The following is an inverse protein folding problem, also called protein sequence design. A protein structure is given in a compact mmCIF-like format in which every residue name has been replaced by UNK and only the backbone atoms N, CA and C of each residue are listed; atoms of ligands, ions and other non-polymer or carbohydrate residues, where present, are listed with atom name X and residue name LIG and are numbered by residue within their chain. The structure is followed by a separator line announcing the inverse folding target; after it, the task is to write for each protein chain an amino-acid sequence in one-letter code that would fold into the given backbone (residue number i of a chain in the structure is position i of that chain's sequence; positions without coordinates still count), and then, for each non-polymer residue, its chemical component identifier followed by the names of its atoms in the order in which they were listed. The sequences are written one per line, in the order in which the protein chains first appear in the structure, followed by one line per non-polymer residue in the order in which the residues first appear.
data_IF_023033908255
#
_entry.id   IF_023033908255
#
_cell.length_a   1.000
_cell.length_b   1.000
_cell.length_c   1.000
_cell.angle_alpha   90.00
_cell.angle_beta   90.00
_cell.angle_gamma   90.00
#
_symmetry.space_group_name_H-M   'P 1'
#
loop_
_entity.id
_entity.type
_entity.pdbx_description
1 polymer ?
2 branched ?
3 non-polymer ?
4 non-polymer ?
5 water ?
#
# COMPACT_ATOMS: atom_id res chain seq x y z
N UNK A 1 -10.19 -16.03 -14.86
CA UNK A 1 -10.03 -17.41 -15.41
C UNK A 1 -11.42 -18.03 -15.63
N UNK A 2 -12.03 -18.52 -14.55
CA UNK A 2 -13.36 -19.13 -14.63
C UNK A 2 -14.41 -18.03 -14.79
N UNK A 3 -15.52 -18.36 -15.43
CA UNK A 3 -16.60 -17.41 -15.68
C UNK A 3 -17.25 -16.89 -14.39
N UNK A 4 -17.64 -15.62 -14.43
CA UNK A 4 -18.31 -15.01 -13.28
C UNK A 4 -19.76 -15.48 -13.35
N UNK A 5 -20.45 -15.53 -12.20
CA UNK A 5 -21.85 -15.97 -12.20
C UNK A 5 -22.74 -14.79 -12.57
N UNK A 6 -24.03 -15.07 -12.78
CA UNK A 6 -24.99 -14.01 -13.08
C UNK A 6 -24.96 -13.05 -11.90
N UNK A 7 -24.92 -11.76 -12.19
CA UNK A 7 -24.90 -10.74 -11.13
C UNK A 7 -25.79 -9.58 -11.54
N UNK A 8 -26.51 -9.03 -10.56
CA UNK A 8 -27.39 -7.91 -10.82
C UNK A 8 -26.84 -6.66 -10.14
N UNK A 9 -26.51 -5.66 -10.94
CA UNK A 9 -25.97 -4.41 -10.40
C UNK A 9 -26.24 -3.29 -11.41
N UNK A 10 -26.11 -2.02 -10.97
CA UNK A 10 -26.34 -0.87 -11.84
C UNK A 10 -25.48 -0.89 -13.10
N UNK A 11 -26.10 -0.59 -14.23
CA UNK A 11 -25.39 -0.57 -15.50
C UNK A 11 -24.41 0.61 -15.51
N UNK A 12 -23.17 0.38 -15.96
CA UNK A 12 -22.22 1.50 -16.00
C UNK A 12 -22.71 2.51 -17.05
N UNK A 13 -22.53 3.79 -16.78
CA UNK A 13 -22.98 4.85 -17.67
C UNK A 13 -21.82 5.43 -18.49
N UNK A 14 -21.75 5.05 -19.76
CA UNK A 14 -20.68 5.52 -20.64
C UNK A 14 -20.54 7.04 -20.73
N UNK A 15 -21.66 7.75 -20.66
CA UNK A 15 -21.65 9.20 -20.76
C UNK A 15 -21.76 9.92 -19.42
N UNK A 16 -21.34 9.24 -18.36
CA UNK A 16 -21.37 9.81 -17.02
C UNK A 16 -20.12 9.41 -16.25
N UNK A 17 -19.22 10.37 -15.98
CA UNK A 17 -17.98 10.09 -15.25
C UNK A 17 -18.24 9.61 -13.82
N UNK A 18 -17.32 8.80 -13.29
CA UNK A 18 -17.45 8.28 -11.93
C UNK A 18 -17.30 9.45 -10.98
N UNK A 19 -16.24 10.22 -11.20
CA UNK A 19 -15.92 11.38 -10.38
C UNK A 19 -15.56 12.53 -11.33
N UNK A 20 -16.05 13.72 -11.01
CA UNK A 20 -15.76 14.89 -11.85
C UNK A 20 -14.86 15.82 -11.05
N UNK A 21 -14.51 15.40 -9.83
CA UNK A 21 -13.67 16.20 -8.95
C UNK A 21 -12.24 15.68 -8.85
N UNK A 22 -12.01 14.48 -9.36
CA UNK A 22 -10.66 13.90 -9.29
C UNK A 22 -10.27 13.08 -10.52
N UNK A 23 -8.97 12.89 -10.68
CA UNK A 23 -8.39 12.10 -11.76
C UNK A 23 -8.53 10.63 -11.36
N UNK A 24 -9.14 9.81 -12.21
CA UNK A 24 -9.33 8.40 -11.88
C UNK A 24 -8.51 7.42 -12.70
N UNK A 25 -7.64 7.93 -13.56
CA UNK A 25 -6.77 7.07 -14.37
C UNK A 25 -5.49 7.86 -14.66
N UNK A 26 -4.35 7.19 -14.56
CA UNK A 26 -3.06 7.86 -14.82
C UNK A 26 -2.80 7.92 -16.31
N UNK A 27 -1.80 8.71 -16.74
CA UNK A 27 -1.51 8.79 -18.18
C UNK A 27 -0.99 7.48 -18.79
N UNK A 28 -0.64 6.50 -17.96
CA UNK A 28 -0.20 5.20 -18.49
C UNK A 28 -1.33 4.17 -18.30
N UNK A 29 -2.54 4.71 -18.17
CA UNK A 29 -3.76 3.94 -18.03
C UNK A 29 -3.88 3.01 -16.83
N UNK A 30 -3.34 3.45 -15.70
CA UNK A 30 -3.47 2.69 -14.45
C UNK A 30 -4.61 3.37 -13.69
N UNK A 31 -5.56 2.59 -13.16
CA UNK A 31 -6.65 3.25 -12.43
C UNK A 31 -6.16 3.89 -11.14
N UNK A 32 -6.79 4.98 -10.74
CA UNK A 32 -6.48 5.64 -9.46
C UNK A 32 -7.72 5.30 -8.65
N UNK A 33 -7.52 4.55 -7.57
CA UNK A 33 -8.62 4.06 -6.76
C UNK A 33 -9.23 5.02 -5.74
N UNK A 34 -10.45 5.46 -6.05
CA UNK A 34 -11.22 6.37 -5.19
C UNK A 34 -12.58 5.70 -4.97
N UNK A 35 -13.25 6.05 -3.87
CA UNK A 35 -14.58 5.51 -3.60
C UNK A 35 -15.49 6.00 -4.72
N UNK A 36 -16.28 5.09 -5.31
CA UNK A 36 -17.18 5.46 -6.39
C UNK A 36 -16.71 4.98 -7.75
N UNK A 37 -15.46 4.52 -7.83
CA UNK A 37 -14.93 4.06 -9.12
C UNK A 37 -15.06 2.55 -9.30
N UNK A 38 -15.28 1.83 -8.21
CA UNK A 38 -15.37 0.38 -8.30
C UNK A 38 -16.60 -0.25 -7.67
N UNK A 39 -16.98 -1.40 -8.22
CA UNK A 39 -18.10 -2.18 -7.70
C UNK A 39 -17.38 -3.31 -6.97
N UNK A 40 -17.39 -3.27 -5.64
CA UNK A 40 -16.69 -4.30 -4.88
C UNK A 40 -17.26 -5.71 -5.04
N UNK A 41 -18.54 -5.83 -5.38
CA UNK A 41 -19.12 -7.15 -5.55
C UNK A 41 -18.50 -7.86 -6.75
N UNK A 42 -18.30 -7.14 -7.84
CA UNK A 42 -17.69 -7.73 -9.02
C UNK A 42 -16.24 -8.11 -8.73
N UNK A 43 -15.50 -7.19 -8.13
CA UNK A 43 -14.10 -7.44 -7.79
C UNK A 43 -13.94 -8.62 -6.81
N UNK A 44 -14.79 -8.67 -5.78
CA UNK A 44 -14.71 -9.78 -4.83
C UNK A 44 -14.90 -11.11 -5.54
N UNK A 45 -15.85 -11.15 -6.47
CA UNK A 45 -16.12 -12.36 -7.23
C UNK A 45 -14.88 -12.77 -8.00
N UNK A 46 -14.30 -11.81 -8.73
CA UNK A 46 -13.12 -12.10 -9.52
C UNK A 46 -11.97 -12.65 -8.71
N UNK A 47 -11.70 -12.06 -7.55
CA UNK A 47 -10.57 -12.54 -6.75
C UNK A 47 -10.84 -13.80 -5.94
N UNK A 48 -12.09 -14.00 -5.52
CA UNK A 48 -12.41 -15.20 -4.77
C UNK A 48 -12.34 -16.42 -5.69
N UNK A 49 -12.76 -16.24 -6.95
CA UNK A 49 -12.72 -17.33 -7.91
C UNK A 49 -11.28 -17.78 -8.15
N UNK A 50 -10.34 -16.90 -7.80
CA UNK A 50 -8.92 -17.20 -7.95
C UNK A 50 -8.34 -17.69 -6.63
N UNK A 51 -9.19 -17.73 -5.60
CA UNK A 51 -8.78 -18.17 -4.26
C UNK A 51 -7.52 -17.41 -3.87
N UNK A 52 -7.60 -16.09 -4.04
CA UNK A 52 -6.50 -15.18 -3.76
C UNK A 52 -6.11 -15.11 -2.29
N UNK A 53 -4.79 -15.11 -2.04
CA UNK A 53 -4.28 -15.00 -0.68
C UNK A 53 -3.42 -13.73 -0.61
N UNK A 54 -3.73 -12.87 0.35
CA UNK A 54 -3.01 -11.62 0.50
C UNK A 54 -2.15 -11.59 1.76
N UNK A 55 -0.87 -11.29 1.60
CA UNK A 55 0.01 -11.20 2.74
C UNK A 55 0.08 -9.74 3.16
N UNK A 56 0.03 -9.49 4.46
CA UNK A 56 0.11 -8.13 5.00
C UNK A 56 1.31 -8.10 5.91
N UNK A 57 2.30 -7.30 5.56
CA UNK A 57 3.52 -7.22 6.35
C UNK A 57 3.66 -5.93 7.14
N UNK A 58 4.18 -6.05 8.36
CA UNK A 58 4.42 -4.90 9.21
C UNK A 58 5.64 -5.18 10.05
N UNK A 59 6.35 -4.11 10.39
CA UNK A 59 7.53 -4.22 11.23
C UNK A 59 7.17 -3.50 12.52
N UNK A 60 7.47 -4.14 13.64
CA UNK A 60 7.17 -3.55 14.94
C UNK A 60 8.37 -3.79 15.84
N UNK A 61 9.29 -2.82 15.85
CA UNK A 61 10.49 -2.92 16.66
C UNK A 61 10.42 -1.93 17.81
N UNK A 62 10.97 -2.32 18.95
CA UNK A 62 11.00 -1.46 20.13
C UNK A 62 9.61 -0.99 20.55
N UNK A 63 9.46 0.30 20.77
CA UNK A 63 8.20 0.88 21.21
C UNK A 63 7.02 0.67 20.26
N UNK A 64 7.30 0.38 18.99
CA UNK A 64 6.22 0.20 18.02
C UNK A 64 5.38 -1.05 18.21
N UNK A 65 5.81 -1.97 19.08
CA UNK A 65 5.05 -3.19 19.32
C UNK A 65 3.72 -2.82 19.98
N UNK A 66 3.67 -1.62 20.56
CA UNK A 66 2.47 -1.15 21.25
C UNK A 66 1.32 -0.83 20.30
N UNK A 67 1.61 -0.71 19.01
CA UNK A 67 0.57 -0.40 18.03
C UNK A 67 -0.06 -1.63 17.40
N UNK A 68 0.54 -2.80 17.61
CA UNK A 68 0.05 -4.03 17.03
C UNK A 68 -1.40 -4.41 17.33
N UNK A 69 -1.81 -4.31 18.59
CA UNK A 69 -3.18 -4.68 18.96
C UNK A 69 -4.23 -3.95 18.11
N UNK A 70 -4.21 -2.63 18.13
CA UNK A 70 -5.19 -1.85 17.36
C UNK A 70 -5.05 -2.11 15.87
N UNK A 71 -3.81 -2.22 15.40
CA UNK A 71 -3.56 -2.45 13.98
C UNK A 71 -4.23 -3.74 13.53
N UNK A 72 -3.93 -4.84 14.23
CA UNK A 72 -4.50 -6.14 13.89
C UNK A 72 -6.01 -6.25 14.13
N UNK A 73 -6.50 -5.68 15.22
CA UNK A 73 -7.94 -5.74 15.50
C UNK A 73 -8.74 -5.04 14.42
N UNK A 74 -8.28 -3.86 13.99
CA UNK A 74 -9.00 -3.13 12.96
C UNK A 74 -8.81 -3.76 11.59
N UNK A 75 -7.67 -4.42 11.37
CA UNK A 75 -7.42 -5.08 10.09
C UNK A 75 -8.45 -6.21 9.97
N UNK A 76 -8.75 -6.85 11.10
CA UNK A 76 -9.72 -7.93 11.10
C UNK A 76 -11.10 -7.43 10.70
N UNK A 77 -11.37 -6.17 10.97
CA UNK A 77 -12.66 -5.61 10.64
C UNK A 77 -12.77 -5.02 9.24
N UNK A 78 -11.65 -4.57 8.69
CA UNK A 78 -11.70 -3.91 7.39
C UNK A 78 -10.78 -4.37 6.26
N UNK A 79 -9.77 -5.18 6.56
CA UNK A 79 -8.81 -5.59 5.55
C UNK A 79 -9.09 -6.93 4.88
N UNK A 80 -9.39 -6.89 3.58
CA UNK A 80 -9.63 -8.10 2.79
C UNK A 80 -10.60 -9.10 3.44
N UNK A 81 -11.62 -8.61 4.14
CA UNK A 81 -12.59 -9.51 4.77
C UNK A 81 -13.25 -10.41 3.74
N UNK A 82 -13.22 -11.71 3.99
CA UNK A 82 -13.80 -12.67 3.06
C UNK A 82 -12.76 -13.40 2.25
N UNK A 83 -11.55 -12.85 2.22
CA UNK A 83 -10.46 -13.45 1.47
C UNK A 83 -9.41 -14.04 2.40
N UNK A 84 -8.51 -14.85 1.85
CA UNK A 84 -7.43 -15.46 2.63
C UNK A 84 -6.38 -14.40 2.92
N UNK A 85 -6.05 -14.23 4.20
CA UNK A 85 -5.06 -13.24 4.61
C UNK A 85 -3.99 -13.86 5.50
N UNK A 86 -2.73 -13.50 5.25
CA UNK A 86 -1.62 -14.00 6.04
C UNK A 86 -0.85 -12.79 6.53
N UNK A 87 -0.89 -12.56 7.84
CA UNK A 87 -0.18 -11.44 8.45
C UNK A 87 1.25 -11.86 8.76
N UNK A 88 2.20 -10.98 8.45
CA UNK A 88 3.60 -11.25 8.76
C UNK A 88 4.07 -10.12 9.65
N UNK A 89 4.29 -10.42 10.92
CA UNK A 89 4.75 -9.41 11.87
C UNK A 89 6.23 -9.60 12.19
N UNK A 90 7.04 -8.66 11.72
CA UNK A 90 8.48 -8.71 11.97
C UNK A 90 8.76 -7.86 13.20
N UNK A 91 9.25 -8.49 14.26
CA UNK A 91 9.50 -7.79 15.51
C UNK A 91 10.72 -8.31 16.26
N UNK A 92 11.24 -7.48 17.15
CA UNK A 92 12.41 -7.83 17.96
C UNK A 92 11.90 -8.27 19.34
N UNK A 93 10.59 -8.32 19.49
CA UNK A 93 9.95 -8.72 20.74
C UNK A 93 8.80 -9.68 20.47
N UNK A 94 9.11 -10.91 20.00
CA UNK A 94 8.08 -11.90 19.71
C UNK A 94 7.05 -12.11 20.82
N UNK A 95 7.53 -12.20 22.05
CA UNK A 95 6.64 -12.42 23.20
C UNK A 95 5.71 -11.24 23.48
N UNK A 96 6.00 -10.09 22.90
CA UNK A 96 5.16 -8.91 23.13
C UNK A 96 4.01 -8.77 22.14
N UNK A 97 3.99 -9.60 21.11
CA UNK A 97 2.92 -9.54 20.11
C UNK A 97 1.61 -9.95 20.80
N UNK A 98 0.59 -9.07 20.73
CA UNK A 98 -0.70 -9.35 21.36
C UNK A 98 -1.47 -10.51 20.75
N UNK A 99 -2.23 -11.20 21.59
CA UNK A 99 -3.05 -12.32 21.16
C UNK A 99 -4.35 -11.76 20.58
N UNK A 100 -4.38 -11.61 19.26
CA UNK A 100 -5.56 -11.08 18.58
C UNK A 100 -6.37 -12.21 17.96
N UNK A 101 -7.69 -12.15 18.12
CA UNK A 101 -8.57 -13.16 17.58
C UNK A 101 -8.78 -12.92 16.09
N UNK A 102 -8.54 -13.95 15.28
CA UNK A 102 -8.68 -13.83 13.84
C UNK A 102 -9.87 -14.57 13.26
N UNK A 103 -10.43 -14.02 12.19
CA UNK A 103 -11.55 -14.66 11.52
C UNK A 103 -11.04 -15.87 10.78
N UNK A 104 -11.95 -16.72 10.32
CA UNK A 104 -11.54 -17.93 9.60
C UNK A 104 -10.82 -17.60 8.30
N UNK A 105 -9.85 -18.44 7.93
CA UNK A 105 -9.10 -18.23 6.71
C UNK A 105 -8.01 -17.18 6.81
N UNK A 106 -7.73 -16.75 8.03
CA UNK A 106 -6.71 -15.74 8.27
C UNK A 106 -5.69 -16.26 9.28
N UNK A 107 -4.42 -15.98 9.03
CA UNK A 107 -3.37 -16.44 9.92
C UNK A 107 -2.30 -15.40 10.14
N UNK A 108 -1.55 -15.58 11.23
CA UNK A 108 -0.49 -14.64 11.55
C UNK A 108 0.81 -15.35 11.87
N UNK A 109 1.89 -14.87 11.27
CA UNK A 109 3.21 -15.43 11.52
C UNK A 109 4.05 -14.35 12.17
N UNK A 110 4.72 -14.70 13.26
CA UNK A 110 5.58 -13.74 13.94
C UNK A 110 7.02 -14.11 13.57
N UNK A 111 7.74 -13.17 12.99
CA UNK A 111 9.12 -13.41 12.59
C UNK A 111 10.03 -12.51 13.41
N UNK A 112 10.89 -13.12 14.22
CA UNK A 112 11.80 -12.34 15.05
C UNK A 112 12.89 -11.75 14.19
N UNK A 113 13.20 -10.48 14.41
CA UNK A 113 14.22 -9.81 13.62
C UNK A 113 15.42 -9.32 14.41
N UNK A 114 16.48 -9.08 13.65
CA UNK A 114 17.79 -8.61 14.11
C UNK A 114 18.67 -9.24 13.04
N UNK A 115 17.97 -9.78 12.05
CA UNK A 115 18.53 -10.45 10.88
C UNK A 115 17.39 -11.26 10.27
N UNK A 116 17.37 -12.55 10.56
CA UNK A 116 16.34 -13.47 10.06
C UNK A 116 14.92 -12.93 10.23
N UNK A 134 13.05 -16.59 4.65
CA UNK A 134 13.55 -16.36 3.30
C UNK A 134 12.43 -15.87 2.39
N UNK A 135 12.77 -14.94 1.51
CA UNK A 135 11.80 -14.36 0.58
C UNK A 135 11.10 -15.39 -0.29
N UNK A 136 11.70 -16.58 -0.42
CA UNK A 136 11.11 -17.64 -1.23
C UNK A 136 9.80 -18.09 -0.61
N UNK A 137 9.70 -17.94 0.71
CA UNK A 137 8.51 -18.33 1.44
C UNK A 137 7.29 -17.55 0.94
N UNK A 138 7.45 -16.25 0.75
CA UNK A 138 6.36 -15.40 0.26
C UNK A 138 5.80 -15.92 -1.06
N UNK A 139 6.69 -16.33 -1.95
CA UNK A 139 6.29 -16.84 -3.25
C UNK A 139 5.42 -18.08 -3.17
N UNK A 140 5.55 -18.85 -2.11
CA UNK A 140 4.74 -20.07 -1.98
C UNK A 140 3.56 -19.93 -1.03
N UNK A 141 3.49 -18.84 -0.27
CA UNK A 141 2.38 -18.68 0.66
C UNK A 141 1.33 -17.65 0.28
N UNK A 142 1.71 -16.63 -0.49
CA UNK A 142 0.75 -15.61 -0.86
C UNK A 142 0.83 -15.20 -2.33
N UNK A 143 -0.23 -14.57 -2.83
CA UNK A 143 -0.28 -14.13 -4.22
C UNK A 143 0.11 -12.66 -4.32
N UNK A 144 -0.28 -11.89 -3.31
CA UNK A 144 0.02 -10.48 -3.24
C UNK A 144 0.59 -10.12 -1.88
N UNK A 145 1.40 -9.07 -1.85
CA UNK A 145 1.99 -8.57 -0.62
C UNK A 145 1.59 -7.11 -0.45
N UNK A 146 1.16 -6.75 0.74
CA UNK A 146 0.80 -5.38 1.06
C UNK A 146 1.72 -5.00 2.23
N UNK A 147 2.52 -3.97 2.03
CA UNK A 147 3.49 -3.53 3.01
C UNK A 147 3.09 -2.19 3.61
N UNK A 148 2.82 -2.18 4.91
CA UNK A 148 2.39 -0.95 5.58
C UNK A 148 3.08 -0.63 6.90
N UNK A 149 2.83 0.59 7.38
CA UNK A 149 3.37 1.05 8.66
C UNK A 149 2.44 0.53 9.75
N UNK A 150 3.02 0.23 10.91
CA UNK A 150 2.23 -0.33 12.02
C UNK A 150 1.48 0.67 12.91
N UNK A 151 1.97 1.90 13.02
CA UNK A 151 1.28 2.88 13.84
C UNK A 151 0.13 3.50 13.07
N UNK A 152 -0.79 2.63 12.67
CA UNK A 152 -1.96 3.00 11.88
C UNK A 152 -3.14 2.16 12.34
N UNK A 153 -4.32 2.48 11.84
CA UNK A 153 -5.50 1.70 12.15
C UNK A 153 -6.44 1.77 10.96
N UNK A 154 -7.16 0.69 10.71
CA UNK A 154 -8.12 0.66 9.62
C UNK A 154 -9.43 1.22 10.17
N UNK A 155 -10.06 2.09 9.40
CA UNK A 155 -11.32 2.70 9.81
C UNK A 155 -12.44 2.40 8.81
N UNK A 156 -12.07 1.88 7.64
CA UNK A 156 -13.07 1.53 6.65
C UNK A 156 -12.48 0.50 5.71
N UNK A 157 -13.30 0.03 4.78
CA UNK A 157 -12.95 -0.99 3.80
C UNK A 157 -11.63 -0.79 3.05
N UNK A 158 -10.80 -1.83 3.06
CA UNK A 158 -9.55 -1.84 2.30
C UNK A 158 -9.59 -3.26 1.73
N UNK A 159 -9.98 -3.37 0.46
CA UNK A 159 -10.12 -4.69 -0.13
C UNK A 159 -9.37 -4.97 -1.41
N UNK A 160 -9.86 -5.97 -2.15
CA UNK A 160 -9.21 -6.39 -3.38
C UNK A 160 -9.14 -5.35 -4.49
N UNK A 161 -9.84 -4.23 -4.32
CA UNK A 161 -9.78 -3.19 -5.33
C UNK A 161 -8.35 -2.67 -5.47
N UNK A 162 -7.52 -2.87 -4.45
CA UNK A 162 -6.13 -2.39 -4.51
C UNK A 162 -5.16 -3.37 -5.17
N UNK A 163 -5.56 -4.63 -5.27
CA UNK A 163 -4.68 -5.66 -5.84
C UNK A 163 -4.38 -5.49 -7.33
N UNK A 164 -3.10 -5.61 -7.65
CA UNK A 164 -2.60 -5.41 -9.01
C UNK A 164 -1.11 -5.79 -8.95
N UNK A 165 -0.42 -5.90 -10.11
CA UNK A 165 1.00 -6.26 -10.04
C UNK A 165 1.86 -5.33 -9.18
N UNK A 166 1.62 -4.02 -9.29
CA UNK A 166 2.38 -3.06 -8.51
C UNK A 166 1.58 -1.80 -8.21
N UNK A 167 1.47 -1.43 -6.93
CA UNK A 167 0.73 -0.23 -6.59
C UNK A 167 1.43 0.67 -5.57
N UNK A 168 1.19 1.97 -5.70
CA UNK A 168 1.74 2.96 -4.78
C UNK A 168 0.55 3.76 -4.28
N UNK A 169 0.72 4.51 -3.20
CA UNK A 169 -0.36 5.31 -2.63
C UNK A 169 0.02 6.78 -2.61
N UNK A 170 -0.91 7.65 -2.99
CA UNK A 170 -0.65 9.08 -3.01
C UNK A 170 -0.51 9.65 -1.59
N UNK A 171 0.63 10.29 -1.33
CA UNK A 171 0.90 10.90 -0.04
C UNK A 171 -0.21 11.93 0.25
N UNK A 172 -0.83 11.85 1.43
CA UNK A 172 -1.91 12.77 1.82
C UNK A 172 -1.57 14.25 1.90
N UNK A 173 -0.28 14.58 2.01
CA UNK A 173 0.10 15.96 2.10
C UNK A 173 0.64 16.58 0.82
N UNK A 174 0.68 15.80 -0.26
CA UNK A 174 1.19 16.31 -1.52
C UNK A 174 0.34 15.97 -2.74
N UNK A 175 -0.80 15.33 -2.53
CA UNK A 175 -1.64 14.94 -3.65
C UNK A 175 -2.12 16.11 -4.52
N UNK A 176 -2.14 17.31 -3.94
CA UNK A 176 -2.58 18.47 -4.71
C UNK A 176 -1.44 19.42 -5.03
N UNK A 177 -0.22 18.97 -4.81
CA UNK A 177 0.96 19.78 -5.06
C UNK A 177 1.54 19.60 -6.46
N UNK A 178 2.30 20.59 -6.92
CA UNK A 178 2.95 20.51 -8.22
C UNK A 178 4.23 19.73 -7.97
N UNK A 179 4.75 19.07 -9.00
CA UNK A 179 5.97 18.27 -8.85
C UNK A 179 7.14 19.01 -8.24
N UNK A 180 7.30 20.29 -8.57
CA UNK A 180 8.40 21.07 -8.02
C UNK A 180 8.37 21.11 -6.49
N UNK A 181 7.17 21.02 -5.92
CA UNK A 181 7.00 21.06 -4.47
C UNK A 181 7.19 19.68 -3.80
N UNK A 182 7.17 18.62 -4.60
CA UNK A 182 7.36 17.28 -4.05
C UNK A 182 8.70 17.19 -3.33
N UNK A 183 8.73 16.53 -2.18
CA UNK A 183 9.97 16.41 -1.42
C UNK A 183 10.84 15.24 -1.86
N UNK A 184 11.03 15.10 -3.18
CA UNK A 184 11.88 14.05 -3.73
C UNK A 184 13.31 14.38 -3.33
N UNK A 185 14.23 13.44 -3.53
CA UNK A 185 15.63 13.70 -3.24
C UNK A 185 16.08 14.56 -4.42
N UNK A 186 16.66 15.72 -4.14
CA UNK A 186 17.08 16.62 -5.21
C UNK A 186 18.57 16.67 -5.50
N UNK A 187 19.36 15.92 -4.75
CA UNK A 187 20.81 15.89 -4.96
C UNK A 187 21.19 14.84 -5.99
N UNK A 188 21.81 15.27 -7.10
CA UNK A 188 22.24 14.38 -8.20
C UNK A 188 23.18 13.28 -7.73
N UNK A 189 23.82 13.48 -6.59
CA UNK A 189 24.75 12.49 -6.06
C UNK A 189 24.04 11.26 -5.49
N UNK A 190 22.73 11.38 -5.29
CA UNK A 190 21.94 10.28 -4.75
C UNK A 190 21.23 9.47 -5.84
N UNK A 191 21.16 8.16 -5.63
CA UNK A 191 20.50 7.28 -6.59
C UNK A 191 19.00 7.56 -6.63
N UNK A 192 18.49 8.20 -5.58
CA UNK A 192 17.06 8.51 -5.52
C UNK A 192 16.74 9.86 -6.17
N UNK A 193 17.76 10.48 -6.73
CA UNK A 193 17.62 11.78 -7.39
C UNK A 193 16.53 11.90 -8.45
N UNK A 194 15.70 12.92 -8.32
CA UNK A 194 14.64 13.19 -9.29
C UNK A 194 14.62 14.71 -9.52
N UNK A 195 14.93 15.15 -10.75
CA UNK A 195 14.95 16.58 -11.08
C UNK A 195 13.58 17.24 -10.99
N UNK A 196 13.57 18.57 -10.88
CA UNK A 196 12.34 19.33 -10.76
C UNK A 196 11.35 19.18 -11.90
N UNK A 197 11.82 18.79 -13.08
CA UNK A 197 10.92 18.63 -14.22
C UNK A 197 10.43 17.19 -14.44
N UNK A 198 10.71 16.31 -13.49
CA UNK A 198 10.28 14.92 -13.58
C UNK A 198 9.39 14.57 -12.39
N UNK A 199 8.60 13.51 -12.54
CA UNK A 199 7.73 13.09 -11.45
C UNK A 199 6.25 13.08 -11.79
N UNK A 200 5.56 12.01 -11.40
CA UNK A 200 4.12 11.90 -11.63
C UNK A 200 3.37 12.27 -10.36
N UNK A 201 3.67 11.56 -9.28
CA UNK A 201 3.04 11.78 -7.98
C UNK A 201 4.06 11.58 -6.87
N UNK A 202 3.67 11.93 -5.65
CA UNK A 202 4.56 11.69 -4.52
C UNK A 202 3.90 10.55 -3.76
N UNK A 203 4.51 9.38 -3.85
CA UNK A 203 3.98 8.19 -3.18
C UNK A 203 4.56 8.11 -1.78
N UNK A 204 3.79 7.59 -0.84
CA UNK A 204 4.32 7.49 0.52
C UNK A 204 4.84 6.08 0.77
N UNK A 205 5.93 6.01 1.53
CA UNK A 205 6.53 4.72 1.81
C UNK A 205 5.74 3.81 2.73
N UNK A 206 4.71 4.36 3.38
CA UNK A 206 3.93 3.58 4.32
C UNK A 206 2.83 2.66 3.82
N UNK A 207 2.60 2.61 2.52
CA UNK A 207 1.55 1.76 1.98
C UNK A 207 1.78 1.48 0.50
N UNK A 208 2.37 0.33 0.21
CA UNK A 208 2.61 -0.07 -1.18
C UNK A 208 2.49 -1.58 -1.24
N UNK A 209 2.44 -2.12 -2.46
CA UNK A 209 2.32 -3.56 -2.58
C UNK A 209 2.20 -4.02 -4.02
N UNK A 210 1.74 -5.25 -4.21
CA UNK A 210 1.60 -5.80 -5.55
C UNK A 210 1.81 -7.30 -5.49
N UNK A 211 2.15 -7.91 -6.62
CA UNK A 211 2.41 -9.36 -6.63
C UNK A 211 3.71 -9.57 -5.84
N UNK A 212 3.92 -10.79 -5.35
CA UNK A 212 5.14 -11.04 -4.59
C UNK A 212 6.36 -10.72 -5.44
N UNK A 213 6.33 -11.15 -6.70
CA UNK A 213 7.43 -10.91 -7.61
C UNK A 213 7.76 -9.42 -7.76
N UNK A 214 6.75 -8.60 -8.01
CA UNK A 214 7.00 -7.17 -8.18
C UNK A 214 7.43 -6.47 -6.90
N UNK A 215 6.88 -6.89 -5.77
CA UNK A 215 7.25 -6.29 -4.50
C UNK A 215 8.70 -6.64 -4.17
N UNK A 216 9.11 -7.86 -4.47
CA UNK A 216 10.49 -8.25 -4.19
C UNK A 216 11.44 -7.51 -5.12
N UNK A 217 11.01 -7.23 -6.35
CA UNK A 217 11.85 -6.50 -7.28
C UNK A 217 12.05 -5.07 -6.78
N UNK A 218 10.98 -4.47 -6.25
CA UNK A 218 11.07 -3.11 -5.73
C UNK A 218 11.98 -3.02 -4.51
N UNK A 219 11.77 -3.90 -3.53
CA UNK A 219 12.60 -3.87 -2.33
C UNK A 219 14.05 -4.21 -2.62
N UNK A 220 14.29 -5.07 -3.60
CA UNK A 220 15.65 -5.44 -3.97
C UNK A 220 16.32 -4.24 -4.63
N UNK A 221 15.58 -3.52 -5.46
CA UNK A 221 16.11 -2.35 -6.13
C UNK A 221 16.39 -1.25 -5.12
N UNK A 222 15.47 -1.07 -4.18
CA UNK A 222 15.64 -0.04 -3.15
C UNK A 222 16.87 -0.34 -2.30
N UNK A 223 17.01 -1.61 -1.90
CA UNK A 223 18.15 -2.03 -1.08
C UNK A 223 19.47 -1.73 -1.76
N UNK A 224 19.57 -2.06 -3.04
CA UNK A 224 20.80 -1.82 -3.79
C UNK A 224 21.12 -0.33 -3.93
N UNK A 225 20.09 0.47 -4.23
CA UNK A 225 20.27 1.91 -4.38
C UNK A 225 20.73 2.55 -3.07
N UNK A 226 20.21 2.07 -1.95
CA UNK A 226 20.57 2.62 -0.65
C UNK A 226 22.01 2.25 -0.28
N UNK A 227 22.44 1.07 -0.71
CA UNK A 227 23.81 0.63 -0.42
C UNK A 227 24.79 1.50 -1.21
N UNK A 228 24.42 1.85 -2.43
CA UNK A 228 25.26 2.69 -3.28
C UNK A 228 25.38 4.08 -2.66
N UNK A 229 24.27 4.61 -2.18
CA UNK A 229 24.27 5.92 -1.55
C UNK A 229 25.15 5.91 -0.30
N UNK A 230 25.00 4.85 0.50
CA UNK A 230 25.77 4.70 1.73
C UNK A 230 27.27 4.72 1.41
N UNK A 231 27.66 3.99 0.37
CA UNK A 231 29.06 3.92 -0.03
C UNK A 231 29.57 5.30 -0.44
N UNK A 232 28.73 6.07 -1.12
CA UNK A 232 29.11 7.41 -1.56
C UNK A 232 28.86 8.44 -0.46
N UNK A 233 28.66 7.95 0.76
CA UNK A 233 28.44 8.83 1.90
C UNK A 233 27.27 9.79 1.78
N UNK A 234 26.10 9.29 1.39
CA UNK A 234 24.93 10.14 1.26
C UNK A 234 23.67 9.38 1.67
N UNK A 235 22.73 10.09 2.27
CA UNK A 235 21.48 9.50 2.73
C UNK A 235 20.32 10.32 2.16
N UNK A 236 19.44 9.66 1.41
CA UNK A 236 18.30 10.35 0.80
C UNK A 236 17.47 11.10 1.83
N UNK A 237 17.01 12.29 1.46
CA UNK A 237 16.23 13.16 2.34
C UNK A 237 15.14 12.45 3.13
N UNK A 238 14.39 11.56 2.47
CA UNK A 238 13.34 10.83 3.16
C UNK A 238 13.57 9.33 3.12
N UNK A 239 14.85 8.97 3.10
CA UNK A 239 15.29 7.58 3.10
C UNK A 239 14.55 6.64 2.16
N UNK A 240 14.01 5.55 2.70
CA UNK A 240 13.29 4.55 1.92
C UNK A 240 12.23 5.13 0.99
N UNK A 241 11.49 6.12 1.49
CA UNK A 241 10.43 6.76 0.72
C UNK A 241 10.98 7.46 -0.52
N UNK A 242 12.16 8.07 -0.40
CA UNK A 242 12.76 8.76 -1.53
C UNK A 242 13.09 7.75 -2.63
N UNK A 243 13.62 6.59 -2.25
CA UNK A 243 13.95 5.57 -3.22
C UNK A 243 12.69 4.94 -3.81
N UNK A 244 11.65 4.80 -2.99
CA UNK A 244 10.40 4.24 -3.48
C UNK A 244 9.87 5.14 -4.60
N UNK A 245 9.97 6.45 -4.40
CA UNK A 245 9.48 7.38 -5.40
C UNK A 245 10.29 7.30 -6.69
N UNK A 246 11.60 7.11 -6.56
CA UNK A 246 12.46 7.00 -7.75
C UNK A 246 12.08 5.72 -8.50
N UNK A 247 11.86 4.63 -7.77
CA UNK A 247 11.50 3.36 -8.40
C UNK A 247 10.19 3.44 -9.17
N UNK A 248 9.15 3.98 -8.52
CA UNK A 248 7.83 4.10 -9.15
C UNK A 248 7.80 5.11 -10.29
N UNK A 249 8.80 5.99 -10.33
CA UNK A 249 8.87 6.95 -11.42
C UNK A 249 9.32 6.19 -12.67
N UNK A 250 10.31 5.32 -12.49
CA UNK A 250 10.88 4.52 -13.58
C UNK A 250 10.12 3.23 -13.90
N UNK A 251 9.35 2.72 -12.94
CA UNK A 251 8.54 1.51 -13.13
C UNK A 251 7.14 1.92 -12.69
N UNK A 252 6.32 2.36 -13.63
CA UNK A 252 4.98 2.85 -13.32
C UNK A 252 4.08 1.82 -12.64
N UNK A 253 3.44 2.21 -11.54
CA UNK A 253 2.56 1.26 -10.84
C UNK A 253 1.35 0.97 -11.72
N UNK A 254 0.81 -0.24 -11.60
CA UNK A 254 -0.35 -0.63 -12.40
C UNK A 254 -1.68 -0.16 -11.79
N UNK A 255 -1.60 0.35 -10.56
CA UNK A 255 -2.73 0.96 -9.85
C UNK A 255 -2.12 1.98 -8.89
N UNK A 256 -2.83 3.07 -8.66
CA UNK A 256 -2.38 4.09 -7.71
C UNK A 256 -3.53 4.26 -6.74
N UNK A 257 -3.26 4.20 -5.44
CA UNK A 257 -4.32 4.36 -4.46
C UNK A 257 -4.47 5.83 -4.05
N UNK A 258 -5.71 6.27 -3.91
CA UNK A 258 -5.99 7.66 -3.51
C UNK A 258 -5.62 7.81 -2.04
N UNK A 259 -5.55 9.06 -1.54
CA UNK A 259 -5.18 9.30 -0.15
C UNK A 259 -6.19 8.72 0.85
N UNK A 260 -7.28 8.15 0.34
CA UNK A 260 -8.28 7.53 1.19
C UNK A 260 -7.58 6.38 1.94
N UNK A 261 -6.57 5.82 1.28
CA UNK A 261 -5.85 4.68 1.82
C UNK A 261 -4.73 4.93 2.83
N UNK A 262 -4.39 6.19 3.05
CA UNK A 262 -3.39 6.54 4.07
C UNK A 262 -3.55 8.02 4.37
N UNK A 263 -4.31 8.30 5.41
CA UNK A 263 -4.61 9.65 5.80
C UNK A 263 -4.30 9.94 7.27
N UNK A 264 -4.23 11.22 7.62
CA UNK A 264 -3.99 11.64 8.99
C UNK A 264 -5.04 12.71 9.23
N UNK A 265 -6.15 12.32 9.87
CA UNK A 265 -7.25 13.23 10.13
C UNK A 265 -6.90 14.36 11.10
N UNK A 266 -6.02 14.08 12.05
CA UNK A 266 -5.64 15.11 13.01
C UNK A 266 -4.90 16.24 12.31
N UNK A 267 -3.99 15.86 11.42
CA UNK A 267 -3.18 16.82 10.69
C UNK A 267 -3.84 17.39 9.43
N UNK A 268 -4.76 16.62 8.83
CA UNK A 268 -5.39 17.03 7.58
C UNK A 268 -6.91 17.13 7.54
N UNK A 269 -7.57 16.77 8.64
CA UNK A 269 -9.02 16.84 8.66
C UNK A 269 -9.70 15.80 7.77
N UNK A 270 -10.88 16.15 7.26
CA UNK A 270 -11.64 15.26 6.39
C UNK A 270 -12.21 16.05 5.22
N UNK A 271 -11.41 16.24 4.16
CA UNK A 271 -11.79 16.97 2.94
C UNK A 271 -12.95 16.32 2.22
N UNK A 272 -13.74 17.15 1.53
CA UNK A 272 -14.89 16.67 0.78
C UNK A 272 -14.48 15.63 -0.27
N UNK A 273 -13.29 15.82 -0.86
CA UNK A 273 -12.81 14.92 -1.90
C UNK A 273 -12.59 13.49 -1.40
N UNK A 274 -12.56 13.31 -0.08
CA UNK A 274 -12.37 11.98 0.50
C UNK A 274 -13.71 11.49 1.06
N UNK A 275 -14.36 10.61 0.31
CA UNK A 275 -15.66 10.07 0.74
C UNK A 275 -15.50 9.09 1.89
N UNK A 276 -14.32 8.48 1.97
CA UNK A 276 -14.04 7.53 3.04
C UNK A 276 -12.60 7.71 3.50
N UNK A 277 -12.36 7.44 4.78
CA UNK A 277 -11.03 7.47 5.38
C UNK A 277 -10.86 6.02 5.78
N UNK A 278 -10.06 5.30 5.00
CA UNK A 278 -9.87 3.86 5.21
C UNK A 278 -8.76 3.38 6.13
N UNK A 279 -7.59 4.01 6.03
CA UNK A 279 -6.42 3.62 6.82
C UNK A 279 -5.80 4.92 7.32
N UNK A 280 -5.70 5.09 8.63
CA UNK A 280 -5.18 6.34 9.18
C UNK A 280 -4.12 6.24 10.27
N UNK A 281 -3.44 7.36 10.48
CA UNK A 281 -2.40 7.46 11.49
C UNK A 281 -3.03 7.46 12.88
N UNK A 282 -2.34 6.85 13.83
CA UNK A 282 -2.83 6.78 15.20
C UNK A 282 -2.22 7.89 16.05
N UNK A 283 -3.08 8.73 16.67
CA UNK A 283 -2.62 9.83 17.51
C UNK A 283 -2.05 9.34 18.84
#
# INVERSE_FOLDING_TARGET
MVSLPRMVYPQPKVLTPCRKDVLVVTPWLAPIVWEGTFNIDILNEQFRLQNTTIGLTVFAIKKYVAFLKLFLETAEKHFMVGHRVHYYVFTDQPAAVPRVTLGTGRQLSVLEVRAYKRWQDVSMRRMEMISDFCERRFLSEVDYLVCVDVDMEFRDHVGVEILTPLFGTLHPGFYGSSREAFTYERRPQSQAYIPKDEGDFYYLGGFFGGSVQEVQRLTRACHQAMMVDQANGIEAVWHDESHLNKYLLRHKPTKVLSPEYLWDQQLLGWPAVLRKLRFTAVP
#
